data_IF_101928707553
#
_entry.id   IF_101928707553
#
_cell.length_a   1.000
_cell.length_b   1.000
_cell.length_c   1.000
_cell.angle_alpha   90.00
_cell.angle_beta   90.00
_cell.angle_gamma   90.00
#
_symmetry.space_group_name_H-M   'P 1'
#
loop_
_entity.id
_entity.type
_entity.pdbx_description
1 polymer ?
#
# COMPACT_ATOMS: atom_id res chain seq x y z
N UNK A 1 -0.85 6.88 -20.02
CA UNK A 1 0.35 8.09 -19.40
C UNK A 1 1.36 8.01 -19.62
N UNK A 2 1.72 9.18 -19.98
CA UNK A 2 2.93 9.48 -21.02
C UNK A 2 4.25 9.76 -20.33
N UNK A 3 5.39 8.74 -21.38
CA UNK A 3 6.17 7.90 -20.95
C UNK A 3 6.46 6.75 -19.84
N UNK A 4 5.19 6.37 -19.47
CA UNK A 4 5.40 4.83 -19.05
C UNK A 4 5.80 4.18 -19.58
N UNK A 5 7.09 2.89 -18.65
CA UNK A 5 7.81 2.12 -19.44
C UNK A 5 9.32 2.52 -19.66
N UNK A 6 9.00 3.86 -19.61
CA UNK A 6 10.73 4.93 -19.49
C UNK A 6 11.31 5.23 -18.25
N UNK A 7 12.49 5.28 -18.36
CA UNK A 7 13.11 6.29 -16.70
C UNK A 7 12.51 7.78 -16.80
N UNK A 8 12.07 8.38 -17.68
CA UNK A 8 11.33 10.00 -17.70
C UNK A 8 9.54 9.91 -17.16
N UNK A 9 9.22 9.01 -16.64
CA UNK A 9 7.81 8.55 -16.22
C UNK A 9 8.10 9.64 -15.20
N UNK A 10 7.12 10.27 -14.67
CA UNK A 10 6.86 11.17 -13.43
C UNK A 10 5.46 10.71 -12.90
N UNK A 11 5.55 10.18 -11.33
CA UNK A 11 4.55 10.47 -10.99
C UNK A 11 4.01 11.16 -10.48
N UNK A 12 2.42 11.91 -10.85
CA UNK A 12 1.78 13.13 -10.08
C UNK A 12 1.15 12.15 -8.59
N UNK A 13 0.18 13.01 -8.45
CA UNK A 13 -0.30 12.62 -6.97
C UNK A 13 -1.03 11.09 -7.48
N UNK A 14 -1.01 10.50 -6.17
CA UNK A 14 -1.74 9.26 -5.95
C UNK A 14 -3.39 9.52 -6.99
N UNK A 15 -3.90 8.53 -7.64
CA UNK A 15 -5.25 8.54 -7.44
C UNK A 15 -6.29 8.41 -6.54
N UNK A 16 -7.34 9.01 -5.83
CA UNK A 16 -7.90 9.13 -5.15
C UNK A 16 -8.91 7.89 -4.91
N UNK A 17 -8.89 7.24 -3.74
CA UNK A 17 -9.18 5.93 -4.13
C UNK A 17 -10.66 5.94 -3.57
N UNK A 18 -11.72 5.10 -4.40
CA UNK A 18 -12.83 4.97 -5.03
C UNK A 18 -14.03 4.61 -3.65
N UNK A 19 -13.42 4.94 -2.01
CA UNK A 19 -14.30 4.46 -0.84
C UNK A 19 -14.27 5.79 -0.05
N UNK A 20 -14.92 5.76 1.29
CA UNK A 20 -15.19 6.82 2.07
C UNK A 20 -14.74 5.69 3.51
N UNK A 21 -13.64 6.10 4.05
CA UNK A 21 -13.52 5.23 5.51
C UNK A 21 -15.02 5.47 6.22
N UNK A 22 -15.48 4.71 7.33
CA UNK A 22 -16.15 4.85 8.50
C UNK A 22 -15.25 4.70 9.79
N UNK A 23 -15.71 5.67 10.68
CA UNK A 23 -15.40 5.56 12.22
C UNK A 23 -15.00 4.40 12.76
N UNK A 24 -15.70 3.39 11.96
CA UNK A 24 -15.72 1.64 12.97
C UNK A 24 -14.83 1.22 12.08
N UNK A 25 -14.35 1.47 11.23
CA UNK A 25 -13.04 0.98 10.00
C UNK A 25 -11.86 0.38 10.32
N UNK A 26 -11.50 -0.74 10.52
CA UNK A 26 -10.23 -1.53 11.08
C UNK A 26 -9.24 -2.13 9.30
N UNK A 27 -8.32 -2.26 9.79
CA UNK A 27 -7.36 -2.93 8.67
C UNK A 27 -8.17 -3.44 7.66
N UNK A 28 -9.06 -4.49 7.94
CA UNK A 28 -9.82 -5.49 7.07
C UNK A 28 -10.32 -4.54 6.21
N UNK A 29 -11.30 -3.58 6.97
CA UNK A 29 -12.10 -2.56 6.41
C UNK A 29 -11.42 -2.06 4.88
N UNK A 30 -10.41 -1.56 4.91
CA UNK A 30 -9.56 -0.86 4.41
C UNK A 30 -8.66 -1.84 2.97
N UNK A 31 -8.53 -2.83 3.76
CA UNK A 31 -8.15 -3.96 2.43
C UNK A 31 -9.17 -4.32 1.72
N UNK A 32 -10.25 -5.00 1.79
CA UNK A 32 -11.51 -5.43 1.62
C UNK A 32 -12.38 -3.93 0.65
N UNK A 33 -11.96 -2.49 0.68
CA UNK A 33 -12.43 -1.99 -0.05
C UNK A 33 -11.71 -1.34 -1.07
N UNK A 34 -10.67 -1.63 -0.82
CA UNK A 34 -8.92 -1.23 -1.44
C UNK A 34 -8.83 -2.19 -2.82
N UNK A 35 -8.86 -3.23 -2.63
CA UNK A 35 -8.65 -4.63 -3.08
C UNK A 35 -9.24 -5.00 -4.53
N UNK A 36 -9.00 -5.48 -5.87
CA UNK A 36 -9.43 -5.79 -6.59
C UNK A 36 -10.44 -7.11 -6.21
N UNK A 37 -9.75 -7.83 -5.45
CA UNK A 37 -10.36 -9.29 -5.31
C UNK A 37 -9.96 -9.65 -3.91
N UNK A 38 -10.37 -8.95 -2.76
CA UNK A 38 -10.23 -9.24 -1.62
C UNK A 38 -10.22 -10.54 -1.28
N UNK A 39 -9.57 -11.37 -0.96
CA UNK A 39 -9.03 -12.82 0.06
C UNK A 39 -9.18 -12.52 1.32
N UNK A 40 -10.17 -13.02 2.30
CA UNK A 40 -10.33 -12.48 4.25
C UNK A 40 -8.73 -13.63 4.20
N UNK A 41 -8.23 -14.71 3.71
CA UNK A 41 -7.43 -15.45 4.59
C UNK A 41 -5.82 -15.04 4.25
N UNK A 42 -5.95 -14.25 2.64
CA UNK A 42 -4.41 -13.49 2.38
C UNK A 42 -4.07 -12.24 3.52
N UNK A 43 -5.18 -11.79 3.87
CA UNK A 43 -5.16 -10.68 4.39
C UNK A 43 -4.70 -11.07 6.41
N UNK A 44 -5.60 -12.04 6.66
CA UNK A 44 -5.13 -12.70 7.73
C UNK A 44 -3.89 -13.47 8.00
N UNK A 45 -3.28 -14.30 7.19
CA UNK A 45 -1.50 -14.79 6.75
C UNK A 45 -1.05 -14.06 7.12
N UNK A 46 -1.05 -12.32 6.27
CA UNK A 46 -0.20 -11.23 6.57
C UNK A 46 0.08 -11.11 7.95
N UNK A 47 -1.19 -10.60 8.38
CA UNK A 47 -1.05 -9.80 9.60
C UNK A 47 -1.38 -10.59 10.39
N UNK A 48 -0.98 -11.60 10.81
CA UNK A 48 -0.73 -12.98 11.48
C UNK A 48 1.12 -13.05 11.37
N UNK A 49 1.42 -12.91 10.42
CA UNK A 49 2.87 -12.90 10.59
C UNK A 49 3.71 -11.49 10.84
N UNK A 50 3.07 -10.49 10.12
CA UNK A 50 3.20 -9.09 10.84
C UNK A 50 3.44 -8.81 12.37
N UNK A 51 2.71 -9.69 13.12
CA UNK A 51 2.62 -9.67 14.49
C UNK A 51 4.16 -10.46 15.10
N UNK A 52 4.60 -11.35 14.38
CA UNK A 52 6.05 -11.59 14.72
C UNK A 52 7.21 -11.46 13.93
N UNK A 53 7.02 -10.23 12.95
CA UNK A 53 8.11 -9.76 12.31
C UNK A 53 8.94 -8.26 12.83
N UNK A 54 8.61 -8.36 14.17
CA UNK A 54 8.76 -6.87 14.68
C UNK A 54 10.25 -6.78 14.83
N UNK A 55 10.60 -5.35 13.84
CA UNK A 55 11.41 -4.34 13.56
C UNK A 55 12.57 -4.79 12.39
N UNK A 56 11.79 -5.57 11.28
CA UNK A 56 12.84 -5.50 10.36
C UNK A 56 11.92 -5.59 8.82
N UNK A 57 11.69 -4.56 8.76
CA UNK A 57 10.58 -4.12 7.54
C UNK A 57 11.56 -3.25 6.83
N UNK A 58 11.44 -3.27 5.69
CA UNK A 58 12.07 -2.85 4.39
C UNK A 58 12.33 -0.93 4.91
N UNK A 59 13.14 -0.27 4.38
CA UNK A 59 13.43 1.45 4.67
C UNK A 59 12.63 1.79 3.83
N UNK A 60 12.04 3.25 4.03
CA UNK A 60 11.12 4.23 3.24
C UNK A 60 11.95 4.60 2.41
N UNK A 61 13.41 4.61 2.16
CA UNK A 61 14.22 4.75 0.61
C UNK A 61 14.27 3.99 -0.42
N UNK A 62 14.19 2.29 0.34
CA UNK A 62 14.35 1.39 -0.18
C UNK A 62 12.70 1.08 -1.31
N UNK A 63 11.22 1.27 0.12
CA UNK A 63 10.55 1.21 -0.85
C UNK A 63 10.52 2.33 -1.82
N UNK A 64 10.28 3.08 -1.33
CA UNK A 64 10.40 4.28 -2.80
C UNK A 64 11.21 3.95 -4.01
N UNK A 65 12.32 3.65 -3.64
CA UNK A 65 13.85 3.52 -5.13
C UNK A 65 12.47 2.11 -5.67
N UNK A 66 12.01 0.92 -5.51
CA UNK A 66 11.10 -0.17 -5.16
C UNK A 66 10.09 0.32 -6.44
N UNK A 67 9.26 1.30 -5.64
CA UNK A 67 7.88 1.88 -6.39
C UNK A 67 8.12 2.47 -7.84
N UNK A 68 9.44 3.13 -7.64
CA UNK A 68 9.72 3.67 -8.59
C UNK A 68 9.51 3.00 -10.12
N UNK A 69 11.04 2.29 -9.53
CA UNK A 69 11.07 1.11 -10.90
C UNK A 69 9.66 0.29 -11.52
N UNK A 70 9.19 -0.22 -10.40
CA UNK A 70 7.71 -1.13 -10.68
C UNK A 70 6.41 -0.39 -11.18
N UNK A 71 6.21 0.50 -10.47
CA UNK A 71 5.15 1.78 -11.02
C UNK A 71 5.66 2.73 -12.26
N UNK A 72 6.65 2.63 -12.30
CA UNK A 72 7.20 3.22 -14.19
C UNK A 72 7.18 1.95 -15.31
N UNK A 73 7.09 1.05 -14.89
CA UNK A 73 7.17 -0.55 -15.33
C UNK A 73 8.41 -0.50 -16.53
N UNK A 74 9.55 -0.03 -15.56
CA UNK A 74 10.72 0.03 -16.44
C UNK A 74 11.97 -1.69 -15.86
N UNK A 75 10.86 -1.89 -14.91
CA UNK A 75 11.49 -3.86 -14.46
C UNK A 75 10.16 -4.78 -14.49
N UNK A 76 10.63 -5.49 -15.61
CA UNK A 76 9.27 -6.57 -15.56
C UNK A 76 9.46 -7.52 -13.98
N UNK A 77 7.92 -7.67 -13.53
CA UNK A 77 7.48 -8.07 -12.60
C UNK A 77 8.34 -9.27 -12.27
N UNK A 78 7.99 -10.23 -13.35
CA UNK A 78 8.48 -11.81 -13.38
C UNK A 78 10.05 -11.86 -12.64
N UNK A 79 10.88 -10.92 -12.81
CA UNK A 79 12.27 -10.67 -12.24
C UNK A 79 12.39 -10.42 -10.98
N UNK A 80 11.33 -9.99 -10.26
CA UNK A 80 11.39 -9.31 -8.95
C UNK A 80 11.26 -10.04 -8.04
N UNK A 81 11.74 -9.93 -6.43
CA UNK A 81 11.21 -10.65 -5.44
C UNK A 81 9.98 -10.24 -5.06
N UNK A 82 9.12 -10.93 -4.40
CA UNK A 82 7.93 -10.97 -3.74
C UNK A 82 8.09 -9.19 -2.84
N UNK A 83 9.08 -9.69 -2.02
CA UNK A 83 9.96 -8.58 -1.03
C UNK A 83 9.62 -7.48 -1.70
N UNK A 84 10.21 -7.46 -3.08
CA UNK A 84 10.31 -6.01 -3.79
C UNK A 84 9.37 -5.29 -3.93
N UNK A 85 8.51 -6.22 -4.98
CA UNK A 85 7.11 -6.05 -5.44
C UNK A 85 6.43 -5.07 -4.07
N UNK A 86 6.34 -5.87 -2.57
CA UNK A 86 5.44 -5.71 -1.52
C UNK A 86 6.19 -4.31 -0.96
N UNK A 87 7.65 -4.11 -1.24
CA UNK A 87 7.90 -2.99 -0.93
C UNK A 87 7.22 -1.76 -2.07
N UNK A 88 7.33 -1.84 -3.20
CA UNK A 88 6.73 -1.05 -3.98
C UNK A 88 5.31 -0.58 -3.56
N UNK A 89 4.58 -1.55 -3.19
CA UNK A 89 3.28 -1.51 -3.00
C UNK A 89 2.59 -0.52 -1.67
N UNK A 90 3.97 -1.31 -0.91
CA UNK A 90 3.63 0.01 0.76
C UNK A 90 3.44 1.11 0.31
N UNK A 91 4.94 1.09 -0.64
CA UNK A 91 4.94 2.66 -0.89
C UNK A 91 3.59 3.52 -1.21
N UNK A 92 3.35 2.84 -2.50
CA UNK A 92 2.16 3.23 -3.19
C UNK A 92 1.23 3.40 -2.26
N UNK A 93 0.79 2.48 -1.44
CA UNK A 93 -0.56 3.01 -0.10
C UNK A 93 -0.11 3.97 1.04
N UNK A 94 1.54 4.07 1.25
CA UNK A 94 1.73 5.23 2.38
C UNK A 94 1.56 6.56 1.10
N UNK A 95 1.63 6.64 -0.06
CA UNK A 95 1.69 7.91 -1.22
C UNK A 95 0.18 7.82 -0.70
N UNK A 96 -0.41 6.96 -1.30
CA UNK A 96 -2.35 7.48 -1.44
C UNK A 96 -2.47 8.04 -0.06
N UNK A 97 -2.27 7.41 1.41
CA UNK A 97 -2.50 7.54 2.64
C UNK A 97 -2.06 9.12 2.63
N UNK A 98 -0.57 9.45 2.51
CA UNK A 98 -0.08 10.55 2.66
C UNK A 98 -0.96 11.97 2.00
N UNK A 99 -1.48 11.47 0.90
CA UNK A 99 -2.14 13.16 0.34
C UNK A 99 -3.19 12.92 0.20
N UNK A 100 -3.91 11.67 1.16
CA UNK A 100 -5.82 11.90 0.84
C UNK A 100 -5.99 12.01 2.07
N UNK A 101 -6.25 12.79 2.93
CA UNK A 101 -6.69 13.01 4.60
C UNK A 101 -8.09 12.33 4.91
N UNK A 102 -8.72 12.29 4.12
CA UNK A 102 -10.46 11.65 4.31
C UNK A 102 -9.94 10.14 4.35
N UNK A 103 -9.19 9.90 4.57
CA UNK A 103 -8.78 8.02 5.07
C UNK A 103 -8.36 8.47 6.31
N UNK A 104 -8.18 8.77 7.04
CA UNK A 104 -7.96 9.02 8.12
C UNK A 104 -8.20 9.87 9.22
N UNK A 105 -9.29 11.17 8.52
CA UNK A 105 -9.82 12.06 9.24
C UNK A 105 -11.01 11.26 10.03
N UNK A 106 -11.61 10.27 9.61
CA UNK A 106 -12.98 9.63 9.94
C UNK A 106 -12.01 8.61 11.74
N UNK A 107 -11.13 8.33 11.41
CA UNK A 107 -10.53 7.24 12.45
C UNK A 107 -10.14 8.04 13.70
N UNK A 108 -10.19 9.75 13.43
CA UNK A 108 -9.26 10.47 14.83
C UNK A 108 -8.52 10.57 14.97
N UNK A 109 -7.90 10.74 15.71
CA UNK A 109 -6.00 10.50 16.64
C UNK A 109 -5.88 9.09 16.56
N UNK A 110 -6.51 8.04 16.61
CA UNK A 110 -6.07 6.57 16.75
C UNK A 110 -5.25 6.10 16.09
N UNK A 111 -4.07 6.05 16.66
CA UNK A 111 -2.75 5.71 15.92
C UNK A 111 -3.13 4.54 15.53
N UNK A 112 -3.63 3.66 16.02
CA UNK A 112 -3.56 2.28 15.97
C UNK A 112 -4.16 2.02 14.72
N UNK A 113 -5.66 2.49 14.48
CA UNK A 113 -6.75 2.03 13.75
C UNK A 113 -6.16 3.21 11.92
N UNK A 114 -5.48 3.85 12.37
CA UNK A 114 -4.64 4.49 11.03
C UNK A 114 -3.35 3.27 10.78
N UNK A 115 -2.65 2.86 11.73
CA UNK A 115 -2.02 2.16 11.27
C UNK A 115 -2.09 0.68 10.48
N UNK A 116 -3.08 0.45 11.23
CA UNK A 116 -3.91 -0.66 10.44
C UNK A 116 -4.50 -0.80 9.04
N UNK A 117 -5.49 0.29 8.99
CA UNK A 117 -5.67 1.00 7.98
C UNK A 117 -4.76 1.19 6.52
N UNK A 118 -3.79 1.59 7.39
CA UNK A 118 -2.67 2.19 5.99
C UNK A 118 -2.35 0.32 5.67
N UNK A 119 -1.90 -0.87 6.87
CA UNK A 119 -1.07 -1.68 6.34
C UNK A 119 -2.63 -2.32 5.52
N UNK A 120 -3.80 -2.20 5.97
CA UNK A 120 -4.99 -2.68 5.36
C UNK A 120 -4.11 -2.38 3.61
N UNK A 121 -4.27 -1.14 3.23
CA UNK A 121 -4.10 -0.38 2.16
C UNK A 121 -2.93 -1.20 0.81
N UNK A 122 -1.81 -1.45 1.95
CA UNK A 122 -0.22 -1.96 1.43
C UNK A 122 -0.84 -3.67 1.20
N UNK A 123 -1.50 -4.32 1.65
CA UNK A 123 -1.93 -5.53 1.54
C UNK A 123 -2.33 -5.47 0.55
N UNK A 124 -3.84 -4.58 0.16
CA UNK A 124 -4.51 -4.78 -1.22
C UNK A 124 -3.72 -4.35 -2.18
N UNK A 125 -2.53 -3.34 -2.56
CA UNK A 125 -1.69 -2.94 -3.34
C UNK A 125 -0.73 -4.20 -4.12
N UNK A 126 -0.45 -5.23 -3.23
CA UNK A 126 0.59 -6.32 -3.57
C UNK A 126 -0.42 -7.87 -3.97
N UNK A 127 -1.59 -7.55 -4.63
CA UNK A 127 -2.40 -8.81 -4.79
C UNK A 127 -2.15 -8.08 -6.68
#
# INVERSE_FOLDING_TARGET
MPGWGTQQFQFGAPPRPPFQPQPSWRGYDFYNAHAINPDPSLYESIMSRLRDVLGMGIGHHEAKHWHRRVYSGVVPLTQLLPADIGAAAAYEAYRTWKHNSFLYEPLSADRERQREGLIGMAIAESE
#
